data_IF_586590925438
#
_entry.id   IF_586590925438
#
_cell.length_a   1.000
_cell.length_b   1.000
_cell.length_c   1.000
_cell.angle_alpha   90.00
_cell.angle_beta   90.00
_cell.angle_gamma   90.00
#
_symmetry.space_group_name_H-M   'P 1'
#
loop_
_entity.id
_entity.type
_entity.pdbx_description
1 polymer ?
#
# COMPACT_ATOMS: atom_id res chain seq x y z
N UNK A 1 -27.91 8.02 -7.23
CA UNK A 1 -28.31 8.13 -5.71
C UNK A 1 -26.83 7.34 -5.27
N UNK A 2 -25.99 8.36 -4.57
CA UNK A 2 -25.10 7.86 -3.68
C UNK A 2 -25.32 7.23 -2.72
N UNK A 3 -25.03 6.04 -2.80
CA UNK A 3 -24.84 5.17 -1.27
C UNK A 3 -23.64 6.05 -0.30
N UNK A 4 -24.47 7.07 0.27
CA UNK A 4 -23.88 7.09 1.26
C UNK A 4 -22.83 5.99 2.81
N UNK A 5 -21.22 5.86 2.29
CA UNK A 5 -20.78 5.29 3.34
C UNK A 5 -20.95 5.97 4.30
N UNK A 6 -21.17 5.08 5.57
CA UNK A 6 -21.48 5.22 7.11
C UNK A 6 -20.46 5.05 7.65
N UNK A 7 -20.25 6.51 8.03
CA UNK A 7 -19.20 7.22 8.52
C UNK A 7 -18.62 6.23 10.17
N UNK A 8 -17.49 5.48 10.02
CA UNK A 8 -17.23 5.20 11.36
C UNK A 8 -16.52 3.94 11.52
N UNK A 9 -16.99 2.22 11.47
CA UNK A 9 -15.88 1.33 12.01
C UNK A 9 -14.64 1.08 10.33
N UNK A 10 -13.40 1.22 11.18
CA UNK A 10 -12.29 0.93 10.76
C UNK A 10 -12.42 -0.47 10.35
N UNK A 11 -11.78 -0.62 8.79
CA UNK A 11 -11.20 -1.45 8.29
C UNK A 11 -10.59 -2.70 8.74
N UNK A 12 -10.87 -4.16 8.79
CA UNK A 12 -10.24 -5.48 9.25
C UNK A 12 -10.36 -5.96 8.30
N UNK A 13 -9.12 -6.97 7.78
CA UNK A 13 -9.20 -7.81 7.08
C UNK A 13 -8.73 -9.12 7.38
N UNK A 14 -8.87 -10.18 7.80
CA UNK A 14 -8.35 -11.05 7.79
C UNK A 14 -7.90 -12.14 6.95
N UNK A 15 -6.94 -13.05 6.60
CA UNK A 15 -6.81 -14.03 5.72
C UNK A 15 -6.16 -15.23 6.78
N UNK A 16 -5.95 -16.30 6.14
CA UNK A 16 -4.86 -17.50 6.63
C UNK A 16 -4.11 -17.09 7.75
N UNK A 17 -3.10 -16.17 7.07
CA UNK A 17 -1.89 -15.98 7.94
C UNK A 17 -2.00 -14.42 8.32
N UNK A 18 -2.47 -13.61 7.86
CA UNK A 18 -2.57 -12.32 8.30
C UNK A 18 -3.87 -11.20 8.91
N UNK A 19 -3.75 -10.46 9.45
CA UNK A 19 -4.61 -9.61 9.64
C UNK A 19 -4.25 -8.05 9.66
N UNK A 20 -5.14 -7.58 8.78
CA UNK A 20 -4.84 -5.95 8.20
C UNK A 20 -5.68 -5.42 9.17
N UNK A 21 -5.01 -3.99 9.49
CA UNK A 21 -5.85 -3.20 9.95
C UNK A 21 -5.43 -1.81 10.48
N UNK A 22 -5.96 -1.05 11.43
CA UNK A 22 -4.97 0.31 11.15
C UNK A 22 -3.77 0.58 11.95
N UNK A 23 -3.21 0.93 11.53
CA UNK A 23 -1.66 1.70 12.34
C UNK A 23 -2.13 1.63 13.73
N UNK A 24 -1.36 1.61 14.87
CA UNK A 24 -0.59 2.06 16.28
C UNK A 24 0.16 2.56 16.28
N UNK A 25 0.08 3.57 17.01
CA UNK A 25 1.48 4.81 17.28
C UNK A 25 2.66 4.09 17.42
N UNK A 26 2.90 3.27 18.43
CA UNK A 26 3.55 2.45 18.87
C UNK A 26 4.62 1.74 17.42
N UNK A 27 3.55 1.31 16.38
CA UNK A 27 4.19 1.07 15.45
C UNK A 27 4.55 1.59 14.16
N UNK A 28 4.98 3.11 14.95
CA UNK A 28 5.67 3.87 13.67
C UNK A 28 7.15 3.95 13.48
N UNK A 29 7.99 2.87 14.21
CA UNK A 29 9.35 2.22 14.21
C UNK A 29 8.76 1.08 13.41
N UNK A 30 7.85 0.38 12.76
CA UNK A 30 8.13 -0.10 11.87
C UNK A 30 7.76 0.54 10.42
N UNK A 31 6.98 1.63 10.23
CA UNK A 31 7.15 2.40 8.99
C UNK A 31 8.49 3.02 8.73
N UNK A 32 9.72 3.64 10.14
CA UNK A 32 10.68 4.05 9.48
C UNK A 32 11.54 2.95 9.22
N UNK A 33 11.39 1.74 9.46
CA UNK A 33 12.00 0.62 9.15
C UNK A 33 12.10 0.30 7.13
N UNK A 34 11.04 0.47 7.07
CA UNK A 34 10.02 0.94 5.84
C UNK A 34 11.18 1.44 5.10
N UNK A 35 10.98 2.73 5.35
CA UNK A 35 11.78 3.94 4.88
C UNK A 35 13.12 3.62 4.74
N UNK A 36 13.43 2.97 5.66
CA UNK A 36 15.20 2.84 5.72
C UNK A 36 15.32 2.03 4.29
N UNK A 37 14.94 1.00 4.38
CA UNK A 37 14.85 -0.33 3.47
C UNK A 37 14.35 0.12 1.94
N UNK A 38 13.70 1.51 1.92
CA UNK A 38 13.62 1.64 0.55
C UNK A 38 14.72 1.47 -0.83
N UNK A 39 14.61 1.55 -1.55
CA UNK A 39 15.78 1.68 -3.26
C UNK A 39 16.28 2.88 -2.93
N UNK A 40 17.46 3.14 -3.50
CA UNK A 40 18.20 4.63 -3.33
C UNK A 40 17.60 5.17 -4.57
N UNK A 41 16.84 4.24 -5.61
CA UNK A 41 16.51 5.05 -6.97
C UNK A 41 15.04 5.70 -6.58
N UNK A 42 14.52 5.38 -5.58
CA UNK A 42 12.99 6.35 -5.67
C UNK A 42 13.52 7.68 -5.38
N UNK A 43 12.97 8.25 -5.34
CA UNK A 43 12.21 10.24 -5.72
C UNK A 43 13.20 10.60 -4.19
N UNK A 44 13.57 11.75 -3.94
CA UNK A 44 14.08 12.26 -2.36
C UNK A 44 12.63 12.19 -1.58
N UNK A 45 11.54 12.48 -2.21
CA UNK A 45 10.34 12.78 -1.36
C UNK A 45 10.06 11.12 -0.69
N UNK A 46 10.33 10.49 -1.17
CA UNK A 46 9.96 8.80 -0.83
C UNK A 46 11.32 8.54 0.09
N UNK A 47 12.03 9.01 0.88
CA UNK A 47 13.55 8.80 0.94
C UNK A 47 13.73 9.39 2.66
N UNK A 48 14.38 9.06 3.30
CA UNK A 48 14.72 9.49 4.66
C UNK A 48 15.41 10.52 3.83
N UNK A 49 15.50 12.31 4.03
CA UNK A 49 16.33 12.80 3.76
C UNK A 49 18.09 13.77 4.70
N UNK A 50 18.34 14.62 4.27
CA UNK A 50 19.63 14.45 5.06
C UNK A 50 19.18 14.87 6.53
N UNK A 51 18.20 15.34 7.04
CA UNK A 51 17.96 15.82 8.48
C UNK A 51 17.31 14.11 9.50
N UNK A 52 17.21 13.39 8.22
CA UNK A 52 16.68 12.48 9.05
C UNK A 52 15.41 12.15 8.71
N UNK A 53 15.08 13.20 8.52
CA UNK A 53 12.62 13.20 8.27
C UNK A 53 12.78 11.88 7.01
N UNK A 54 11.32 11.59 7.24
CA UNK A 54 10.56 11.44 8.29
C UNK A 54 10.81 10.41 9.63
N UNK A 55 11.06 11.58 11.19
CA UNK A 55 11.81 10.47 11.95
C UNK A 55 10.51 9.44 12.42
N UNK A 56 10.64 9.15 13.74
CA UNK A 56 9.90 8.22 14.43
C UNK A 56 8.58 8.88 15.24
N UNK A 57 9.33 10.13 15.04
CA UNK A 57 7.95 11.26 16.01
C UNK A 57 7.39 11.63 14.86
N UNK A 58 7.56 12.08 13.79
CA UNK A 58 6.87 12.39 12.56
C UNK A 58 6.03 11.56 12.49
N UNK A 59 5.96 10.24 11.90
CA UNK A 59 5.32 8.72 11.69
C UNK A 59 4.58 8.76 12.79
N UNK A 60 4.77 8.78 13.80
CA UNK A 60 4.15 9.03 15.10
C UNK A 60 2.55 9.84 14.63
N UNK A 61 2.92 11.17 15.13
CA UNK A 61 2.06 12.10 14.47
C UNK A 61 1.12 11.56 13.42
N UNK A 62 1.96 11.30 12.36
CA UNK A 62 0.78 11.18 10.91
C UNK A 62 0.00 9.87 11.70
N UNK A 63 -0.03 8.85 11.94
CA UNK A 63 -0.65 7.75 12.50
C UNK A 63 -1.67 8.40 13.71
N UNK A 64 -1.44 9.33 14.40
CA UNK A 64 -2.83 9.80 15.21
C UNK A 64 -3.21 10.64 14.30
N UNK A 65 -3.07 11.64 13.33
CA UNK A 65 -3.79 12.26 12.40
C UNK A 65 -4.67 11.48 11.60
N UNK A 66 -4.05 10.21 10.97
CA UNK A 66 -4.98 9.71 9.94
C UNK A 66 -6.08 8.58 11.17
N UNK A 67 -7.14 9.36 10.51
CA UNK A 67 -8.41 8.75 10.85
C UNK A 67 -8.73 7.04 10.44
N UNK A 68 -9.44 6.67 10.73
CA UNK A 68 -9.32 4.96 10.27
C UNK A 68 -11.06 5.92 8.96
N UNK A 69 -10.36 5.52 7.53
CA UNK A 69 -11.32 5.56 6.71
C UNK A 69 -11.74 4.36 6.14
N UNK A 70 -12.46 4.13 4.93
CA UNK A 70 -12.74 2.84 4.30
C UNK A 70 -11.63 2.85 3.02
N UNK A 71 -10.92 4.08 2.80
CA UNK A 71 -9.78 3.43 2.19
C UNK A 71 -8.30 4.48 3.02
N UNK A 72 -7.21 3.62 2.70
CA UNK A 72 -6.32 4.15 3.81
C UNK A 72 -5.34 2.39 3.40
N UNK A 73 -4.05 3.29 4.07
CA UNK A 73 -3.32 2.11 3.88
C UNK A 73 -2.77 0.91 5.31
N UNK A 74 -3.62 0.07 5.58
CA UNK A 74 -3.46 -0.83 6.60
C UNK A 74 -2.10 -1.70 7.15
N UNK A 75 -1.49 -1.95 8.43
CA UNK A 75 -0.93 -2.29 8.80
C UNK A 75 -1.00 -3.68 8.51
N UNK A 76 -0.10 -4.58 7.78
CA UNK A 76 -0.33 -5.93 7.54
C UNK A 76 0.37 -7.15 8.94
N UNK A 77 0.04 -7.36 9.99
CA UNK A 77 0.48 -8.04 10.69
C UNK A 77 0.31 -9.53 10.66
N UNK A 78 1.19 -10.13 11.21
CA UNK A 78 1.40 -11.63 10.96
C UNK A 78 0.59 -12.02 12.33
N UNK A 79 -0.46 -13.17 12.08
CA UNK A 79 -0.84 -13.89 13.32
C UNK A 79 0.00 -14.82 14.38
N UNK A 80 0.35 -15.51 13.15
CA UNK A 80 1.48 -16.29 14.16
C UNK A 80 2.89 -15.66 15.26
N UNK A 81 3.40 -14.55 14.30
CA UNK A 81 4.14 -13.93 15.23
C UNK A 81 4.04 -12.53 15.95
N UNK A 82 2.72 -12.40 15.74
CA UNK A 82 2.26 -11.04 15.81
C UNK A 82 2.90 -9.56 15.48
N UNK A 83 3.54 -9.76 14.95
CA UNK A 83 4.58 -8.55 14.14
C UNK A 83 3.62 -7.85 13.00
N UNK A 84 4.10 -6.61 12.84
CA UNK A 84 3.65 -6.05 11.69
C UNK A 84 4.89 -5.87 11.07
N UNK A 85 4.73 -6.15 9.67
CA UNK A 85 5.61 -6.37 8.38
C UNK A 85 5.55 -5.48 7.36
N UNK A 86 4.84 -4.22 7.15
CA UNK A 86 4.26 -3.43 6.50
C UNK A 86 3.11 -2.70 6.01
N UNK A 87 2.74 -2.57 5.16
CA UNK A 87 1.21 -1.92 4.54
C UNK A 87 0.31 -2.85 3.32
N UNK A 88 -0.69 -2.72 3.35
CA UNK A 88 -1.47 -3.13 2.22
C UNK A 88 -2.86 -2.25 2.19
N UNK A 89 -3.16 -1.58 0.97
CA UNK A 89 -4.75 -0.88 1.33
C UNK A 89 -4.55 -0.28 -0.10
N UNK A 90 -5.82 0.87 -0.01
CA UNK A 90 -5.99 1.65 -0.97
C UNK A 90 -5.87 3.12 -0.51
N UNK A 91 -5.70 3.93 -1.39
CA UNK A 91 -5.47 5.20 -1.71
C UNK A 91 -5.84 6.46 -2.96
N UNK A 92 -6.10 7.00 -2.38
CA UNK A 92 -6.14 8.03 -3.65
C UNK A 92 -5.48 9.05 -3.72
N UNK A 93 -5.01 8.61 -5.12
CA UNK A 93 -3.93 9.50 -5.09
C UNK A 93 -3.66 10.47 -6.40
N UNK A 94 -4.86 10.82 -7.09
CA UNK A 94 -5.62 11.98 -7.60
C UNK A 94 -5.30 11.02 -9.06
N UNK A 95 -4.03 10.39 -9.38
CA UNK A 95 -3.48 9.87 -10.69
C UNK A 95 -4.55 9.20 -11.41
N UNK A 96 -5.47 8.31 -10.72
CA UNK A 96 -6.08 7.50 -11.35
C UNK A 96 -7.81 8.44 -11.70
N UNK A 97 -8.65 7.96 -12.73
CA UNK A 97 -9.91 8.18 -12.92
C UNK A 97 -10.92 8.69 -11.15
N UNK A 98 -11.65 9.28 -11.43
CA UNK A 98 -12.52 9.80 -9.94
C UNK A 98 -13.13 8.28 -9.98
N UNK A 99 -13.15 7.69 -8.55
CA UNK A 99 -14.06 7.00 -7.78
C UNK A 99 -12.81 5.19 -8.40
N UNK A 100 -12.16 5.09 -8.64
CA UNK A 100 -10.76 4.93 -8.62
C UNK A 100 -10.20 4.59 -7.54
N UNK A 101 -9.46 3.97 -6.71
CA UNK A 101 -9.00 4.26 -6.00
C UNK A 101 -7.29 3.29 -6.55
N UNK A 102 -5.98 3.58 -5.68
CA UNK A 102 -4.61 3.18 -5.99
C UNK A 102 -4.63 2.18 -5.08
N UNK A 103 -4.16 0.84 -5.35
CA UNK A 103 -4.29 -0.14 -4.42
C UNK A 103 -2.21 -0.20 -4.30
N UNK A 104 -2.00 0.31 -2.93
CA UNK A 104 -0.70 0.25 -2.53
C UNK A 104 -0.17 -0.77 -1.60
N UNK A 105 1.15 -1.32 -1.57
CA UNK A 105 1.66 -2.30 -0.38
C UNK A 105 3.32 -1.58 -0.81
N UNK A 106 3.80 -1.87 0.75
CA UNK A 106 5.36 -2.37 1.01
C UNK A 106 5.51 -3.00 2.32
N UNK A 107 6.31 -4.06 2.07
CA UNK A 107 6.51 -4.60 2.88
C UNK A 107 8.27 -5.03 3.10
N UNK A 108 8.57 -5.42 4.75
CA UNK A 108 10.03 -5.27 5.21
C UNK A 108 10.31 -6.48 4.35
N UNK A 109 11.95 -6.52 3.75
CA UNK A 109 12.40 -6.99 2.88
C UNK A 109 12.49 -8.43 3.61
N UNK A 110 12.75 -8.82 5.02
CA UNK A 110 12.99 -9.81 5.78
C UNK A 110 11.81 -10.72 5.58
N UNK A 111 10.53 -10.35 4.85
CA UNK A 111 9.90 -11.28 4.94
C UNK A 111 8.95 -11.24 3.45
N UNK A 112 9.68 -11.30 2.03
CA UNK A 112 9.81 -11.25 1.13
C UNK A 112 9.76 -12.44 0.40
N UNK A 113 9.15 -12.83 -0.72
CA UNK A 113 9.05 -14.36 -1.66
C UNK A 113 8.24 -14.84 -0.17
N UNK A 114 7.98 -14.47 0.49
CA UNK A 114 6.70 -15.43 1.61
C UNK A 114 5.53 -15.70 0.95
N UNK A 115 5.19 -15.00 0.16
CA UNK A 115 3.59 -14.74 -0.40
C UNK A 115 2.61 -13.39 0.31
N UNK A 116 3.30 -13.22 1.12
CA UNK A 116 2.41 -12.33 2.34
C UNK A 116 1.83 -10.94 1.37
N UNK A 117 2.78 -10.34 0.58
CA UNK A 117 2.05 -9.39 -0.53
C UNK A 117 1.37 -9.51 -1.11
N UNK A 118 1.11 -11.04 -1.74
CA UNK A 118 -0.15 -11.58 -2.53
C UNK A 118 -1.17 -11.83 -2.11
N UNK A 119 -1.00 -12.21 -0.40
CA UNK A 119 -1.95 -12.54 0.49
C UNK A 119 -2.69 -11.48 0.79
N UNK A 120 -2.15 -10.32 1.32
CA UNK A 120 -2.85 -9.19 1.56
C UNK A 120 -3.46 -8.52 0.70
N UNK A 121 -2.74 -8.39 -0.84
CA UNK A 121 -3.20 -7.58 -2.08
C UNK A 121 -4.70 -8.35 -2.34
N UNK A 122 -4.99 -9.47 -2.25
CA UNK A 122 -6.09 -10.45 -2.36
C UNK A 122 -7.13 -10.43 -1.32
N UNK A 123 -6.67 -10.02 0.05
CA UNK A 123 -7.58 -9.55 0.57
C UNK A 123 -8.42 -8.00 0.85
N UNK A 124 -7.78 -7.07 0.40
CA UNK A 124 -7.91 -6.02 0.02
C UNK A 124 -8.68 -5.96 -1.63
N UNK A 125 -8.47 -6.73 -2.17
CA UNK A 125 -9.20 -6.64 -3.74
C UNK A 125 -10.48 -7.25 -3.36
N UNK A 126 -10.68 -9.00 -2.67
CA UNK A 126 -12.34 -9.01 -2.46
C UNK A 126 -12.77 -7.78 -1.14
N UNK A 127 -12.48 -7.29 -0.72
CA UNK A 127 -13.09 -6.27 -0.12
C UNK A 127 -13.37 -5.10 -0.98
N UNK A 128 -12.29 -4.47 -1.42
CA UNK A 128 -13.24 -3.56 -2.58
C UNK A 128 -14.19 -3.99 -3.85
N UNK A 129 -13.93 -5.34 -4.15
CA UNK A 129 -15.27 -5.78 -4.96
C UNK A 129 -16.57 -5.74 -4.20
N UNK A 130 -16.26 -6.04 -2.64
CA UNK A 130 -17.79 -6.37 -1.93
C UNK A 130 -17.97 -4.76 -1.45
N UNK A 131 -17.12 -3.59 -1.28
CA UNK A 131 -17.18 -2.59 -1.38
C UNK A 131 -18.10 -1.60 -2.05
N UNK A 132 -17.79 -2.37 -3.70
CA UNK A 132 -18.32 -1.23 -4.82
C UNK A 132 -17.77 -0.91 -5.80
N UNK A 133 -16.53 -0.99 -5.24
CA UNK A 133 -15.34 -0.46 -6.50
C UNK A 133 -15.45 -1.46 -7.62
N UNK A 134 -15.64 -1.03 -9.04
CA UNK A 134 -14.99 -2.05 -10.39
C UNK A 134 -13.51 -1.92 -10.16
N UNK A 135 -13.05 -1.04 -10.12
CA UNK A 135 -11.75 -0.71 -10.69
C UNK A 135 -10.70 -0.46 -10.01
N UNK A 136 -9.51 -0.93 -10.18
CA UNK A 136 -8.30 -0.25 -9.09
C UNK A 136 -7.47 -0.16 -10.07
N UNK A 137 -6.64 0.83 -9.54
CA UNK A 137 -4.93 1.17 -9.97
C UNK A 137 -3.97 0.78 -9.41
N UNK A 138 -3.11 0.25 -9.70
CA UNK A 138 -1.62 0.63 -9.23
C UNK A 138 -0.45 1.34 -9.90
N UNK A 139 0.47 1.95 -9.25
CA UNK A 139 2.12 2.67 -9.92
C UNK A 139 3.01 1.75 -9.35
N UNK A 140 3.81 1.42 -10.34
CA UNK A 140 4.74 0.69 -10.32
C UNK A 140 5.75 1.10 -11.21
N UNK A 141 7.45 1.38 -10.37
CA UNK A 141 8.53 1.46 -10.49
C UNK A 141 8.95 0.49 -12.08
N UNK A 142 9.11 0.43 -13.41
CA UNK A 142 9.71 -0.43 -14.14
C UNK A 142 10.89 -1.39 -13.65
N UNK A 143 11.92 -1.11 -13.08
CA UNK A 143 12.54 -1.55 -12.36
C UNK A 143 12.32 -2.54 -11.06
N UNK A 144 11.21 -2.24 -10.79
CA UNK A 144 10.81 -2.93 -9.43
C UNK A 144 10.04 -3.84 -9.65
N UNK A 145 10.99 -5.45 -10.07
CA UNK A 145 10.23 -6.72 -10.30
C UNK A 145 9.76 -7.25 -9.29
N UNK A 146 9.88 -7.00 -8.28
CA UNK A 146 9.24 -8.17 -7.82
C UNK A 146 8.15 -7.76 -7.00
N UNK A 147 7.65 -5.39 -7.10
CA UNK A 147 5.82 -5.48 -7.16
C UNK A 147 5.23 -5.62 -8.28
N UNK A 148 6.17 -5.96 -9.46
CA UNK A 148 5.45 -6.09 -10.75
C UNK A 148 5.09 -7.57 -10.84
N UNK A 149 5.53 -8.44 -10.31
CA UNK A 149 5.25 -10.07 -10.27
C UNK A 149 4.32 -9.93 -9.35
N UNK A 150 4.05 -9.45 -8.20
CA UNK A 150 2.96 -9.63 -7.27
C UNK A 150 1.88 -8.69 -7.70
N UNK A 151 1.60 -7.83 -8.75
CA UNK A 151 0.76 -7.07 -9.20
C UNK A 151 0.48 -8.15 -10.10
N UNK A 152 0.87 -8.57 -11.01
CA UNK A 152 0.80 -9.75 -11.94
C UNK A 152 0.09 -10.71 -11.53
N UNK A 153 0.42 -11.49 -10.73
CA UNK A 153 -0.06 -12.43 -9.79
C UNK A 153 -1.55 -12.32 -9.29
N UNK A 154 -1.59 -10.72 -8.78
CA UNK A 154 -3.02 -10.61 -8.30
C UNK A 154 -3.91 -10.12 -9.66
N UNK A 155 -3.48 -10.42 -10.56
CA UNK A 155 -4.65 -10.00 -12.19
C UNK A 155 -4.42 -8.50 -12.22
N UNK A 156 -3.41 -7.54 -11.89
CA UNK A 156 -2.98 -6.13 -12.53
C UNK A 156 -2.50 -6.25 -14.23
N UNK A 157 -2.81 -5.51 -15.04
CA UNK A 157 -2.45 -6.01 -16.28
C UNK A 157 -2.00 -4.73 -16.89
N UNK A 158 -0.60 -4.47 -16.80
CA UNK A 158 0.04 -3.31 -17.30
C UNK A 158 -0.84 -2.28 -18.34
N UNK A 159 -1.26 -0.94 -17.94
CA UNK A 159 -1.85 -0.25 -19.09
C UNK A 159 -0.76 0.51 -20.02
N UNK A 160 -1.27 0.78 -21.29
CA UNK A 160 -0.49 1.86 -22.20
C UNK A 160 0.52 3.10 -21.04
N UNK A 161 -0.33 3.31 -20.55
CA UNK A 161 0.32 4.67 -19.74
C UNK A 161 1.15 4.42 -19.10
N UNK A 162 2.08 5.27 -19.05
CA UNK A 162 3.78 5.04 -18.26
C UNK A 162 3.66 6.66 -18.34
N UNK A 163 4.36 7.10 -17.21
CA UNK A 163 5.29 8.25 -17.20
C UNK A 163 6.86 8.12 -16.72
N UNK A 164 7.54 8.84 -17.61
CA UNK A 164 9.06 8.88 -17.93
C UNK A 164 9.51 9.68 -17.20
N UNK A 165 10.49 9.36 -15.81
CA UNK A 165 11.17 10.54 -15.33
C UNK A 165 12.63 10.36 -15.99
N UNK A 166 13.79 11.09 -16.34
CA UNK A 166 15.06 11.12 -17.26
C UNK A 166 15.76 10.73 -15.66
N UNK A 167 15.66 11.06 -14.38
CA UNK A 167 16.55 10.51 -13.07
C UNK A 167 16.20 9.27 -12.30
N UNK A 168 14.39 8.88 -12.18
CA UNK A 168 14.35 7.95 -11.52
C UNK A 168 13.52 6.85 -12.34
N UNK A 169 13.41 7.01 -13.61
CA UNK A 169 13.01 5.89 -14.60
C UNK A 169 11.58 6.02 -14.77
N UNK A 170 11.15 5.03 -15.30
CA UNK A 170 9.84 4.62 -15.67
C UNK A 170 8.45 4.34 -14.93
N UNK A 171 7.11 4.90 -14.65
CA UNK A 171 6.62 4.53 -13.87
C UNK A 171 5.47 3.96 -14.90
N UNK A 172 5.29 2.70 -14.58
CA UNK A 172 3.93 2.45 -15.26
C UNK A 172 2.46 1.81 -14.43
N UNK A 173 1.86 2.28 -15.16
CA UNK A 173 0.37 2.48 -14.89
C UNK A 173 -0.23 0.89 -15.19
N UNK A 174 -0.80 0.17 -13.71
CA UNK A 174 -1.40 -1.14 -13.99
C UNK A 174 -2.71 -1.04 -13.47
N UNK A 175 -3.70 -1.42 -13.83
CA UNK A 175 -5.46 -2.03 -13.58
C UNK A 175 -5.45 -3.10 -13.48
N UNK A 176 -6.78 -3.46 -12.79
CA UNK A 176 -7.58 -4.60 -12.17
C UNK A 176 -8.73 -4.25 -12.35
N UNK A 177 -10.03 -4.67 -13.31
CA UNK A 177 -11.15 -4.53 -13.32
C UNK A 177 -11.61 -5.77 -12.02
N UNK A 178 -12.42 -5.63 -11.50
CA UNK A 178 -13.14 -6.16 -9.67
C UNK A 178 -13.76 -7.40 -9.93
#
# INVERSE_FOLDING_TARGET
>A
MAGGATPGRAVVLETGRLLLRPWRVAEAVVQRELWTERDPRVPPHRRIDADGHPTVADLEESIRANRPSSIGLLAVERKAARDVIGYCGLIDSGRGPEGEPEMAFELLRRVWRQGYATEASLAVLDWARSSGYERLWATVWEWNTDSRRVLAKVGFDEAERKEVDAVYGTTLFTARRL
#
